data_IF_017267264551
#
_entry.id   IF_017267264551
#
_cell.length_a   1.000
_cell.length_b   1.000
_cell.length_c   1.000
_cell.angle_alpha   90.00
_cell.angle_beta   90.00
_cell.angle_gamma   90.00
#
_symmetry.space_group_name_H-M   'P 1'
#
loop_
_entity.id
_entity.type
_entity.pdbx_description
1 polymer ?
#
# COMPACT_ATOMS: atom_id res chain seq x y z
N UNK A 1 9.60 5.04 16.78
CA UNK A 1 9.83 5.13 15.50
C UNK A 1 10.69 4.04 14.09
N UNK A 2 9.29 2.98 14.26
CA UNK A 2 9.57 1.73 12.93
C UNK A 2 9.44 2.14 11.72
N UNK A 3 10.51 2.11 11.35
CA UNK A 3 10.43 1.90 9.38
C UNK A 3 10.20 0.80 8.82
N UNK A 4 9.45 0.82 8.00
CA UNK A 4 8.97 -0.76 6.91
C UNK A 4 9.78 -0.05 5.80
N UNK A 5 10.79 -0.98 5.38
CA UNK A 5 11.66 -0.77 3.75
C UNK A 5 11.07 -2.08 3.24
N UNK A 6 10.64 -2.38 1.69
CA UNK A 6 11.06 -3.35 1.07
C UNK A 6 12.46 -3.96 0.86
N UNK A 7 12.30 -5.21 1.17
CA UNK A 7 14.54 -5.87 0.59
C UNK A 7 14.95 -5.14 -0.20
N UNK A 8 14.22 -4.80 -1.13
CA UNK A 8 15.58 -4.45 -2.37
C UNK A 8 16.02 -3.06 -2.25
N UNK A 9 15.07 -2.62 -1.35
CA UNK A 9 15.88 -1.20 -0.70
C UNK A 9 17.19 -1.42 0.32
N UNK A 10 17.50 -2.33 0.79
CA UNK A 10 18.74 -2.74 1.79
C UNK A 10 20.10 -2.33 1.08
N UNK A 11 20.22 -2.39 -0.32
CA UNK A 11 21.37 -1.72 -1.07
C UNK A 11 21.76 -0.49 -0.77
N UNK A 12 20.69 0.22 -0.57
CA UNK A 12 20.52 1.92 0.08
C UNK A 12 20.95 2.55 1.39
N UNK A 13 20.66 1.05 2.51
CA UNK A 13 21.30 1.23 3.71
C UNK A 13 22.65 1.64 3.97
N UNK A 14 23.23 1.59 3.06
CA UNK A 14 24.94 2.18 3.82
C UNK A 14 24.82 3.52 3.15
N UNK A 15 23.57 3.82 2.17
CA UNK A 15 23.63 5.49 2.34
C UNK A 15 23.28 6.56 2.78
N UNK A 16 22.93 5.43 4.04
CA UNK A 16 21.83 6.32 5.37
C UNK A 16 22.96 6.64 6.36
N UNK A 17 23.46 7.68 6.39
CA UNK A 17 24.29 7.67 8.02
C UNK A 17 24.09 7.08 9.18
N UNK A 18 24.99 6.78 10.02
CA UNK A 18 24.64 5.85 11.50
C UNK A 18 24.03 6.37 12.32
N UNK A 19 24.08 7.92 12.25
CA UNK A 19 22.94 8.27 13.61
C UNK A 19 21.47 7.92 13.42
N UNK A 20 21.38 7.83 12.18
CA UNK A 20 19.84 7.40 11.34
C UNK A 20 19.62 6.22 11.83
N UNK A 21 20.54 5.34 11.42
CA UNK A 21 19.95 3.56 11.22
C UNK A 21 20.06 3.41 12.75
N UNK A 22 20.91 4.31 13.78
CA UNK A 22 20.93 3.47 15.14
C UNK A 22 19.93 4.01 16.03
N UNK A 23 19.29 5.63 15.51
CA UNK A 23 18.10 5.44 16.34
C UNK A 23 16.88 5.14 15.70
N UNK A 24 16.99 4.28 14.69
CA UNK A 24 15.06 3.80 14.26
C UNK A 24 15.74 2.53 13.91
N UNK A 25 14.12 1.90 14.11
CA UNK A 25 14.26 0.38 13.96
C UNK A 25 13.86 0.30 12.90
N UNK A 26 14.87 -0.66 11.56
CA UNK A 26 14.26 -0.95 10.01
C UNK A 26 13.65 -2.03 9.98
N UNK A 27 12.80 -2.28 9.45
CA UNK A 27 12.06 -3.38 9.25
C UNK A 27 12.20 -3.76 7.81
N UNK A 28 13.09 -4.96 7.14
CA UNK A 28 12.92 -5.59 5.47
C UNK A 28 11.93 -6.33 5.35
N UNK A 29 11.20 -6.08 4.05
CA UNK A 29 9.80 -7.22 3.62
C UNK A 29 9.74 -7.04 3.03
N UNK A 30 9.23 -8.89 2.45
CA UNK A 30 9.33 -8.70 0.75
C UNK A 30 7.58 -8.96 0.21
N UNK A 31 6.60 -8.85 0.86
CA UNK A 31 5.47 -8.89 0.79
C UNK A 31 4.81 -7.93 1.70
N UNK A 32 2.98 -7.65 1.23
CA UNK A 32 2.16 -6.84 1.19
C UNK A 32 1.97 -7.24 2.80
N UNK A 33 1.82 -8.15 2.78
CA UNK A 33 1.24 -9.51 4.63
C UNK A 33 1.86 -9.22 5.58
N UNK A 34 3.10 -8.77 5.53
CA UNK A 34 4.30 -8.65 6.29
C UNK A 34 4.42 -6.97 6.78
N UNK A 35 3.58 -6.01 5.68
CA UNK A 35 4.01 -4.79 6.21
C UNK A 35 2.25 -4.38 6.74
N UNK A 36 1.20 -5.52 6.44
CA UNK A 36 0.27 -5.56 7.06
C UNK A 36 0.53 -5.65 8.75
N UNK A 37 0.87 -7.21 9.13
CA UNK A 37 1.44 -7.65 10.26
C UNK A 37 2.25 -6.28 11.22
N UNK A 38 3.01 -5.88 10.41
CA UNK A 38 3.78 -4.55 11.15
C UNK A 38 3.45 -3.82 11.46
N UNK A 39 2.80 -3.01 10.64
CA UNK A 39 2.08 -1.71 10.98
C UNK A 39 0.82 -2.25 11.53
N UNK A 40 0.00 -2.97 12.07
CA UNK A 40 -0.90 -2.62 12.94
C UNK A 40 -1.02 -2.87 14.25
N UNK A 41 -0.78 -2.24 15.10
CA UNK A 41 -0.99 -3.27 16.80
C UNK A 41 -1.87 -4.03 17.05
N UNK A 42 -3.54 -4.03 16.35
CA UNK A 42 -3.89 -5.41 16.55
C UNK A 42 -4.34 -6.87 15.22
N UNK A 43 -3.63 -7.78 15.08
CA UNK A 43 -3.74 -8.29 13.90
C UNK A 43 -5.45 -8.32 13.38
N UNK A 44 -5.52 -8.11 12.02
CA UNK A 44 -6.79 -8.45 11.39
C UNK A 44 -7.31 -10.08 11.64
N UNK A 45 -8.29 -10.58 12.33
CA UNK A 45 -9.16 -11.09 12.96
C UNK A 45 -9.94 -11.63 11.60
N UNK A 46 -9.79 -12.05 10.90
CA UNK A 46 -10.38 -12.50 9.85
C UNK A 46 -11.29 -11.71 8.99
N UNK A 47 -10.22 -10.63 7.83
CA UNK A 47 -11.68 -10.68 6.86
C UNK A 47 -11.45 -11.48 5.59
N UNK A 48 -12.15 -12.33 5.80
CA UNK A 48 -12.92 -12.90 4.97
C UNK A 48 -14.20 -12.46 4.86
N UNK A 49 -14.30 -11.59 4.40
CA UNK A 49 -15.28 -10.89 3.61
C UNK A 49 -15.79 -10.89 1.82
N UNK A 50 -16.55 -11.74 1.34
CA UNK A 50 -16.44 -12.16 0.16
C UNK A 50 -17.48 -10.95 -0.81
N UNK A 51 -16.67 -10.93 -1.76
CA UNK A 51 -17.17 -9.92 -3.43
C UNK A 51 -17.47 -8.77 -2.51
N UNK A 52 -16.78 -7.55 -2.90
CA UNK A 52 -17.25 -6.29 -3.58
C UNK A 52 -16.17 -6.25 -4.68
N UNK A 53 -16.21 -6.32 -6.05
CA UNK A 53 -15.48 -6.03 -7.34
C UNK A 53 -15.62 -4.36 -7.04
N UNK A 54 -15.28 -3.96 -6.68
CA UNK A 54 -14.62 -2.40 -6.76
C UNK A 54 -13.44 -2.33 -7.53
N UNK A 55 -13.55 -1.89 -8.59
CA UNK A 55 -12.35 -1.71 -9.25
C UNK A 55 -11.29 -0.82 -8.54
N UNK A 56 -9.75 -1.22 -8.49
CA UNK A 56 -9.01 -0.62 -7.30
C UNK A 56 -8.59 0.91 -7.79
N UNK A 57 -9.15 2.07 -7.23
CA UNK A 57 -9.01 3.50 -7.12
C UNK A 57 -7.68 4.31 -8.11
N UNK A 58 -7.23 3.21 -8.42
CA UNK A 58 -5.69 3.78 -8.63
C UNK A 58 -6.32 3.76 -9.84
N UNK A 59 -7.01 3.20 -10.83
CA UNK A 59 -7.27 3.39 -12.20
C UNK A 59 -8.28 4.62 -12.56
N UNK A 60 -7.38 5.24 -12.91
CA UNK A 60 -7.88 6.20 -13.27
C UNK A 60 -8.76 6.43 -14.93
N UNK A 61 -9.94 5.76 -14.81
CA UNK A 61 -10.70 4.97 -15.97
C UNK A 61 -12.26 6.06 -15.60
N UNK A 62 -12.74 6.79 -15.97
CA UNK A 62 -13.96 7.24 -15.83
C UNK A 62 -14.42 6.31 -16.53
N UNK A 63 -16.07 6.10 -15.58
CA UNK A 63 -16.83 4.82 -16.56
C UNK A 63 -17.43 5.15 -17.69
N UNK A 64 -17.67 4.88 -18.70
CA UNK A 64 -18.13 5.82 -19.93
C UNK A 64 -19.63 5.59 -19.29
N UNK A 65 -19.74 7.28 -19.07
CA UNK A 65 -21.12 7.53 -18.75
C UNK A 65 -22.07 7.82 -20.42
N UNK A 66 -22.63 6.30 -20.89
CA UNK A 66 -23.70 6.53 -21.00
C UNK A 66 -24.92 7.30 -20.83
N UNK A 67 -23.83 8.98 -21.71
CA UNK A 67 -25.32 9.90 -22.03
C UNK A 67 -26.12 9.88 -23.05
N UNK A 68 -26.80 9.47 -22.50
CA UNK A 68 -27.99 9.75 -24.26
C UNK A 68 -28.22 11.09 -24.11
N UNK A 69 -27.92 11.38 -25.05
CA UNK A 69 -28.35 12.98 -25.64
C UNK A 69 -29.75 13.38 -25.79
N UNK A 70 -30.20 13.92 -24.91
CA UNK A 70 -31.55 14.17 -25.36
C UNK A 70 -31.70 15.17 -26.67
N UNK A 71 -32.98 15.02 -27.53
CA UNK A 71 -32.43 15.97 -28.72
C UNK A 71 -32.73 17.25 -27.76
N UNK A 72 -32.20 17.98 -28.83
CA UNK A 72 -32.40 19.46 -28.65
C UNK A 72 -32.08 20.22 -30.14
N UNK A 73 -32.73 20.38 -31.00
CA UNK A 73 -32.98 20.49 -32.52
C UNK A 73 -31.94 20.87 -33.84
#
# INVERSE_FOLDING_TARGET
>A
DTIILPKDNEKDLPEVPEEVRNAMTINLVETIDEVIALALEEQPVGAVSEEAKTPPLWTTEPPPQGLQTPAEQ
#
